data_IF_603881160040
#
_entry.id   IF_603881160040
#
_cell.length_a   1.000
_cell.length_b   1.000
_cell.length_c   1.000
_cell.angle_alpha   90.00
_cell.angle_beta   90.00
_cell.angle_gamma   90.00
#
_symmetry.space_group_name_H-M   'P 1'
#
loop_
_entity.id
_entity.type
_entity.pdbx_description
1 polymer ?
#
# COMPACT_ATOMS: atom_id res chain seq x y z
N UNK A 1 10.24 13.77 15.03
CA UNK A 1 9.36 12.74 14.79
C UNK A 1 10.14 12.69 13.37
N UNK A 2 10.39 11.09 13.36
CA UNK A 2 10.86 10.69 11.81
C UNK A 2 9.89 9.32 11.56
N UNK A 3 9.34 9.83 10.32
CA UNK A 3 8.08 8.95 10.00
C UNK A 3 8.41 8.23 8.87
N UNK A 4 8.30 6.82 8.22
CA UNK A 4 8.60 6.11 7.24
C UNK A 4 7.10 5.84 6.99
N UNK A 5 7.91 5.68 5.19
CA UNK A 5 6.61 5.00 4.38
C UNK A 5 6.98 4.32 3.40
N UNK A 6 6.29 2.96 3.87
CA UNK A 6 6.70 1.88 2.62
C UNK A 6 5.29 1.70 1.88
N UNK A 7 5.86 1.09 0.82
CA UNK A 7 5.07 1.31 -0.12
C UNK A 7 4.56 -0.53 -0.69
N UNK A 8 3.17 -1.31 -0.47
CA UNK A 8 3.84 -2.81 -0.11
C UNK A 8 2.25 -2.90 -1.33
N UNK A 9 2.55 -4.40 -1.88
CA UNK A 9 1.77 -4.35 -3.18
C UNK A 9 1.19 -5.75 -2.63
N UNK A 10 0.12 -6.39 -3.39
CA UNK A 10 0.09 -7.84 -3.82
C UNK A 10 -1.10 -7.71 -4.73
N UNK A 11 -1.54 -9.20 -5.04
CA UNK A 11 -2.99 -9.56 -5.57
C UNK A 11 -3.73 -10.01 -4.80
N UNK A 12 -5.03 -9.41 -4.99
CA UNK A 12 -5.96 -10.67 -3.70
C UNK A 12 -7.18 -10.87 -4.69
N UNK A 13 -7.10 -12.42 -4.48
CA UNK A 13 -7.99 -13.03 -5.11
C UNK A 13 -7.31 -13.70 -6.31
N UNK A 14 -6.99 -13.22 -7.54
CA UNK A 14 -6.40 -13.28 -8.79
C UNK A 14 -5.27 -12.11 -9.36
N UNK A 15 -4.43 -12.23 -9.81
CA UNK A 15 -3.36 -11.59 -10.75
C UNK A 15 -4.03 -9.74 -11.70
N UNK A 16 -5.46 -10.31 -12.01
CA UNK A 16 -5.82 -9.05 -12.65
C UNK A 16 -6.22 -8.13 -11.43
N UNK A 17 -6.44 -8.37 -10.07
CA UNK A 17 -7.07 -7.57 -9.10
C UNK A 17 -5.81 -7.38 -8.23
N UNK A 18 -4.80 -6.17 -8.21
CA UNK A 18 -3.68 -5.78 -8.14
C UNK A 18 -3.94 -4.19 -6.93
N UNK A 19 -3.86 -4.75 -5.42
CA UNK A 19 -3.96 -4.01 -4.45
C UNK A 19 -3.20 -3.36 -3.98
N UNK A 20 -2.73 -2.15 -3.57
CA UNK A 20 -1.96 -1.03 -3.15
C UNK A 20 -2.05 -0.50 -1.94
N UNK A 21 -1.21 -1.02 -0.79
CA UNK A 21 -1.60 -0.82 0.77
C UNK A 21 -0.26 0.22 0.70
N UNK A 22 -0.32 0.97 1.34
CA UNK A 22 0.44 1.61 2.26
C UNK A 22 0.53 2.29 3.64
N UNK A 23 1.67 1.84 4.15
CA UNK A 23 2.07 1.70 5.39
C UNK A 23 2.64 2.98 6.02
N UNK A 24 2.12 3.73 7.08
CA UNK A 24 2.71 5.03 7.66
C UNK A 24 3.36 4.30 8.75
N UNK A 25 5.16 4.20 9.33
CA UNK A 25 5.25 3.86 10.91
C UNK A 25 6.22 4.53 11.74
N UNK A 26 5.44 5.17 12.40
CA UNK A 26 6.86 5.55 13.92
C UNK A 26 8.23 5.03 13.31
N UNK A 27 9.16 5.71 13.20
CA UNK A 27 10.53 5.24 12.82
C UNK A 27 11.23 4.80 13.93
N UNK A 28 10.78 5.17 15.46
CA UNK A 28 11.47 5.01 16.46
C UNK A 28 10.79 3.71 17.25
N UNK A 29 9.30 3.83 17.11
CA UNK A 29 8.77 2.92 17.91
C UNK A 29 7.97 1.67 17.16
N UNK A 30 8.00 2.02 15.75
CA UNK A 30 7.99 0.55 14.65
C UNK A 30 6.21 0.75 14.60
N UNK A 31 5.91 1.93 15.04
CA UNK A 31 3.90 1.66 15.50
C UNK A 31 3.39 2.14 14.30
N UNK A 32 2.19 1.85 14.07
CA UNK A 32 1.29 2.26 12.24
C UNK A 32 0.75 3.31 12.80
N UNK A 33 1.12 4.56 12.06
CA UNK A 33 0.63 5.43 12.37
C UNK A 33 -0.81 5.83 11.59
N UNK A 34 -0.43 4.98 9.82
CA UNK A 34 -1.26 5.60 9.07
C UNK A 34 -1.24 4.35 7.96
N UNK A 35 -2.69 3.78 7.45
CA UNK A 35 -2.96 2.92 6.56
C UNK A 35 -4.25 3.16 5.79
N UNK A 36 -3.16 3.03 4.33
CA UNK A 36 -4.56 3.31 3.36
C UNK A 36 -3.95 2.50 2.05
N UNK A 37 -5.99 2.17 1.92
CA UNK A 37 -5.75 1.05 0.35
C UNK A 37 -6.07 1.72 -0.99
N UNK A 38 -5.91 1.33 -1.85
CA UNK A 38 -6.05 1.56 -3.44
C UNK A 38 -5.86 0.75 -4.39
N UNK A 39 -7.02 0.68 -5.13
CA UNK A 39 -7.19 -0.07 -6.16
C UNK A 39 -6.42 0.36 -7.48
N UNK A 40 -5.53 -0.04 -8.29
CA UNK A 40 -5.39 -0.06 -9.30
C UNK A 40 -6.03 -0.25 -10.29
N UNK A 41 -7.09 0.43 -11.04
CA UNK A 41 -7.95 0.27 -11.95
C UNK A 41 -6.62 0.12 -13.21
N UNK A 42 -6.31 -0.50 -14.12
CA UNK A 42 -5.37 -0.61 -15.03
C UNK A 42 -6.15 -0.61 -16.41
N UNK A 43 -6.76 0.38 -17.20
CA UNK A 43 -7.22 0.36 -17.78
C UNK A 43 -6.75 -0.24 -19.25
N UNK A 44 -6.57 -1.13 -19.44
CA UNK A 44 -5.89 -1.76 -20.87
C UNK A 44 -6.14 -0.85 -21.99
N UNK A 45 -5.73 0.31 -21.88
CA UNK A 45 -5.40 0.52 -23.42
C UNK A 45 -4.97 0.15 -24.51
N UNK A 46 -5.48 -0.59 -25.33
CA UNK A 46 -4.70 -1.56 -26.14
C UNK A 46 -4.55 -0.33 -27.73
#
# INVERSE_FOLDING_TARGET
MAVERDELWSFVDHKGNKQWVWLALDRVSREIIELSFSKKIENYVR
#
